data_IF_837760419753
#
_entry.id   IF_837760419753
#
_cell.length_a   1.000
_cell.length_b   1.000
_cell.length_c   1.000
_cell.angle_alpha   90.00
_cell.angle_beta   90.00
_cell.angle_gamma   90.00
#
_symmetry.space_group_name_H-M   'P 1'
#
loop_
_entity.id
_entity.type
_entity.pdbx_description
1 polymer ?
#
# COMPACT_ATOMS: atom_id res chain seq x y z
N UNK A 1 13.48 3.83 15.58
CA UNK A 1 13.18 4.93 15.69
C UNK A 1 13.80 5.92 15.19
N UNK A 2 14.77 6.10 14.24
CA UNK A 2 15.46 6.92 13.11
C UNK A 2 14.68 7.40 11.91
N UNK A 3 14.17 5.91 11.35
CA UNK A 3 13.20 6.15 10.32
C UNK A 3 11.81 6.81 10.12
N UNK A 4 11.05 6.82 11.61
CA UNK A 4 9.92 7.11 11.20
C UNK A 4 10.07 8.93 11.60
N UNK A 5 11.13 9.12 12.88
CA UNK A 5 11.26 10.53 13.09
C UNK A 5 11.60 11.17 11.63
N UNK A 6 12.74 10.89 10.53
CA UNK A 6 13.19 11.47 9.58
C UNK A 6 11.37 11.72 8.65
N UNK A 7 10.71 10.70 8.66
CA UNK A 7 9.58 10.45 7.63
C UNK A 7 8.42 11.28 7.78
N UNK A 8 8.26 11.88 9.26
CA UNK A 8 7.12 12.53 9.69
C UNK A 8 7.90 14.10 9.60
N UNK A 9 9.60 14.41 9.73
CA UNK A 9 9.85 15.77 9.64
C UNK A 9 9.26 16.61 8.20
N UNK A 10 10.02 15.77 7.41
CA UNK A 10 9.79 15.95 5.95
C UNK A 10 8.65 16.69 5.59
N UNK A 11 7.54 15.92 5.90
CA UNK A 11 6.11 16.93 5.88
C UNK A 11 5.78 17.89 6.64
N UNK A 12 6.23 17.42 8.30
CA UNK A 12 5.85 18.84 8.72
C UNK A 12 6.80 19.89 8.69
N UNK A 13 7.95 19.66 8.35
CA UNK A 13 8.65 21.12 7.71
C UNK A 13 8.41 21.89 7.12
N UNK A 14 8.21 20.81 5.51
CA UNK A 14 6.81 21.80 4.32
C UNK A 14 5.83 22.48 4.69
N UNK A 15 4.74 22.13 5.30
CA UNK A 15 3.41 22.54 6.09
C UNK A 15 4.01 23.82 6.74
N UNK A 16 5.03 24.08 7.59
CA UNK A 16 5.32 25.14 8.18
C UNK A 16 6.36 26.00 7.55
N UNK A 17 6.76 25.75 6.62
CA UNK A 17 7.62 26.74 5.83
C UNK A 17 6.59 27.06 4.47
N UNK A 18 5.27 25.99 4.38
CA UNK A 18 4.52 26.65 3.21
C UNK A 18 3.74 27.90 4.22
N UNK A 19 3.52 27.50 5.41
CA UNK A 19 2.46 28.37 6.62
C UNK A 19 3.44 29.50 6.93
N UNK A 20 4.57 29.64 6.68
CA UNK A 20 5.40 30.90 7.34
C UNK A 20 5.19 31.52 5.85
N UNK A 21 5.28 31.32 4.86
CA UNK A 21 5.51 31.96 3.76
C UNK A 21 4.50 32.65 3.36
N UNK A 22 3.07 32.00 3.30
CA UNK A 22 1.91 32.70 3.44
C UNK A 22 1.93 33.59 4.43
N UNK A 23 2.22 33.74 5.36
CA UNK A 23 2.19 34.89 6.68
C UNK A 23 3.12 35.81 6.66
N UNK A 24 4.34 36.01 5.92
CA UNK A 24 5.22 36.83 5.53
C UNK A 24 5.47 37.36 4.58
N UNK A 25 4.82 36.59 3.37
CA UNK A 25 5.21 36.79 1.95
C UNK A 25 4.07 37.63 1.22
N UNK A 26 3.97 38.59 0.50
CA UNK A 26 3.25 39.31 -0.48
C UNK A 26 3.12 37.82 -1.46
N UNK A 27 2.21 37.04 -1.87
CA UNK A 27 2.25 36.32 -2.78
C UNK A 27 0.96 36.83 -3.76
N UNK A 28 1.04 36.12 -4.97
CA UNK A 28 -0.32 36.07 -6.09
C UNK A 28 -0.83 35.21 -5.45
N UNK A 29 -2.42 35.11 -6.30
CA UNK A 29 -3.38 34.53 -5.71
C UNK A 29 -3.17 32.59 -5.89
N UNK A 30 -2.81 32.84 -7.25
CA UNK A 30 -2.38 31.48 -7.67
C UNK A 30 -0.99 31.12 -6.89
N UNK A 31 -0.27 31.42 -6.06
CA UNK A 31 0.54 31.42 -5.85
C UNK A 31 0.50 30.87 -4.06
N UNK A 32 -0.54 31.56 -3.45
CA UNK A 32 -1.50 31.29 -2.73
C UNK A 32 -1.91 30.33 -2.52
N UNK A 33 -2.73 29.91 -3.75
CA UNK A 33 -3.58 28.57 -3.77
C UNK A 33 -2.71 26.95 -3.97
N UNK A 34 -1.50 27.42 -4.12
CA UNK A 34 0.03 26.44 -4.93
C UNK A 34 0.23 25.49 -3.33
N UNK A 35 0.42 26.73 -2.72
CA UNK A 35 0.88 26.68 -1.22
C UNK A 35 -0.24 26.27 -0.14
N UNK A 36 -1.81 26.43 -0.34
CA UNK A 36 -2.29 25.98 0.75
C UNK A 36 -2.70 24.43 -0.23
N UNK A 37 -2.44 24.15 -1.01
CA UNK A 37 -2.47 22.74 -1.71
C UNK A 37 -1.35 21.91 -1.47
N UNK A 38 -0.40 22.12 -1.37
CA UNK A 38 0.88 21.29 -0.94
C UNK A 38 0.48 21.00 0.60
N UNK A 39 0.53 22.19 1.57
CA UNK A 39 -0.22 22.21 2.66
C UNK A 39 -1.01 20.81 3.11
N UNK A 40 -2.28 20.94 2.05
CA UNK A 40 -3.73 19.91 2.60
C UNK A 40 -2.87 18.81 2.20
N UNK A 41 -1.50 18.27 1.12
CA UNK A 41 -1.14 17.05 0.62
C UNK A 41 -0.26 16.64 1.31
N UNK A 42 0.28 17.26 2.23
CA UNK A 42 1.36 16.92 3.44
C UNK A 42 0.62 16.74 4.55
N UNK A 43 -0.81 17.38 4.81
CA UNK A 43 -1.40 16.96 5.97
C UNK A 43 -1.60 15.89 6.12
N UNK A 44 -2.52 15.22 4.41
CA UNK A 44 -2.91 13.96 4.62
C UNK A 44 -2.47 12.94 4.25
N UNK A 45 -0.97 13.42 4.02
CA UNK A 45 0.05 12.80 3.97
C UNK A 45 0.67 11.87 5.48
N UNK A 46 0.72 13.05 6.54
CA UNK A 46 1.19 12.92 7.22
C UNK A 46 0.01 11.32 7.88
N UNK A 47 -1.23 12.19 8.03
CA UNK A 47 -2.34 11.28 8.63
C UNK A 47 -2.21 10.13 8.04
N UNK A 48 -2.14 9.64 6.83
CA UNK A 48 -1.84 7.98 6.28
C UNK A 48 -0.53 7.39 6.36
N UNK A 49 0.13 8.14 7.36
CA UNK A 49 1.37 7.45 7.59
C UNK A 49 1.49 7.19 9.06
N UNK A 50 0.70 8.12 10.07
CA UNK A 50 0.33 8.05 11.19
C UNK A 50 -0.78 6.82 11.68
N UNK A 51 -1.52 6.92 10.84
CA UNK A 51 -2.75 5.16 10.42
C UNK A 51 -2.27 4.26 10.80
N UNK A 52 -1.11 4.24 9.43
CA UNK A 52 -0.11 3.10 9.32
C UNK A 52 0.35 2.43 10.15
N UNK A 53 1.26 3.50 10.45
CA UNK A 53 1.81 3.29 12.30
C UNK A 53 1.12 2.89 13.07
N UNK A 54 0.11 3.39 13.32
CA UNK A 54 -0.64 2.85 14.61
C UNK A 54 -1.44 1.14 14.45
N UNK A 55 -1.67 1.12 12.69
CA UNK A 55 -2.33 0.01 12.67
C UNK A 55 -1.13 -1.24 12.94
N UNK A 56 0.12 -1.12 12.32
CA UNK A 56 1.47 -1.90 12.76
C UNK A 56 1.47 -1.90 14.35
N UNK A 57 1.73 -0.61 14.58
CA UNK A 57 1.94 -1.04 16.13
C UNK A 57 0.63 -1.92 17.21
N UNK A 58 -0.55 -1.70 16.45
CA UNK A 58 -1.28 -2.66 17.31
C UNK A 58 -1.21 -3.89 16.54
N UNK A 59 -0.77 -4.18 15.81
CA UNK A 59 -0.35 -5.50 15.33
C UNK A 59 0.63 -6.46 16.09
N UNK A 60 1.78 -5.58 16.32
CA UNK A 60 2.86 -5.94 17.35
C UNK A 60 2.11 -6.21 18.72
N UNK A 61 1.45 -5.55 19.46
CA UNK A 61 0.60 -5.31 20.74
C UNK A 61 0.06 -6.94 20.89
N UNK A 62 0.00 -7.54 20.15
CA UNK A 62 -1.06 -8.94 20.39
C UNK A 62 -2.56 -8.58 20.76
N UNK A 63 -2.96 -7.40 19.76
CA UNK A 63 -4.69 -7.28 19.69
C UNK A 63 -4.85 -8.70 19.23
N UNK A 64 -5.92 -9.33 19.55
CA UNK A 64 -7.15 -10.82 19.44
C UNK A 64 -7.28 -10.50 18.28
N UNK A 65 -6.69 -11.28 17.22
CA UNK A 65 -6.81 -11.33 15.67
C UNK A 65 -8.56 -11.94 15.72
N UNK A 66 -9.41 -11.48 14.98
CA UNK A 66 -11.20 -12.13 14.85
C UNK A 66 -11.14 -12.86 13.65
N UNK A 67 -10.48 -14.00 14.35
CA UNK A 67 -10.92 -14.88 13.05
C UNK A 67 -11.85 -15.81 12.93
N UNK A 68 -12.64 -15.43 12.00
CA UNK A 68 -13.77 -16.46 11.47
C UNK A 68 -13.81 -16.96 10.05
N UNK A 69 -14.92 -17.85 9.81
CA UNK A 69 -14.98 -18.18 8.66
C UNK A 69 -15.30 -17.53 6.92
N UNK A 70 -13.97 -16.89 6.32
CA UNK A 70 -14.73 -16.31 5.24
C UNK A 70 -14.72 -16.66 3.97
N UNK A 71 -15.32 -16.37 2.95
CA UNK A 71 -14.95 -17.09 1.26
C UNK A 71 -13.97 -15.93 0.84
N UNK A 72 -13.25 -16.07 0.22
CA UNK A 72 -12.27 -15.83 -0.67
C UNK A 72 -13.18 -14.96 -1.38
N UNK A 73 -14.35 -15.38 -2.53
CA UNK A 73 -15.07 -14.36 -3.47
C UNK A 73 -15.59 -13.01 -2.90
N UNK A 74 -15.73 -13.31 -1.63
CA UNK A 74 -17.05 -12.45 -0.49
C UNK A 74 -15.08 -10.87 -0.30
N UNK A 75 -14.57 -11.66 0.09
CA UNK A 75 -13.28 -10.36 0.47
C UNK A 75 -12.95 -10.20 -1.39
N UNK A 76 -12.27 -10.83 -2.03
CA UNK A 76 -12.37 -10.14 -3.22
C UNK A 76 -13.01 -9.14 -3.62
N UNK A 77 -14.80 -9.65 -4.16
CA UNK A 77 -15.26 -8.30 -4.29
C UNK A 77 -15.29 -7.21 -3.56
N UNK A 78 -15.45 -7.72 -2.34
CA UNK A 78 -15.36 -6.11 -1.40
C UNK A 78 -14.32 -5.13 -1.44
N UNK A 79 -12.84 -5.80 -2.07
CA UNK A 79 -11.85 -4.92 -2.65
C UNK A 79 -11.61 -4.56 -3.47
N UNK A 80 -12.38 -5.32 -4.38
CA UNK A 80 -12.33 -5.15 -5.91
C UNK A 80 -13.46 -3.38 -6.12
N UNK A 81 -14.15 -3.71 -5.69
CA UNK A 81 -15.42 -2.78 -5.47
C UNK A 81 -14.64 -1.02 -5.05
N UNK A 82 -14.16 -1.05 -3.66
CA UNK A 82 -13.67 -0.80 -2.52
C UNK A 82 -11.97 0.03 -3.96
N UNK A 83 -11.21 -0.28 -4.78
CA UNK A 83 -10.14 0.13 -5.05
C UNK A 83 -10.38 0.31 -6.61
N UNK A 84 -11.58 -0.26 -7.76
CA UNK A 84 -12.04 0.33 -8.40
C UNK A 84 -12.00 1.92 -9.00
N UNK A 85 -12.80 2.50 -8.48
CA UNK A 85 -12.37 4.30 -8.58
C UNK A 85 -10.96 4.42 -8.78
N UNK A 86 -10.03 4.01 -8.12
CA UNK A 86 -8.52 4.41 -8.36
C UNK A 86 -7.80 4.03 -9.40
N UNK A 87 -8.33 2.82 -9.79
CA UNK A 87 -7.56 1.90 -10.51
C UNK A 87 -8.40 2.99 -12.19
N UNK A 88 -9.90 3.31 -12.14
CA UNK A 88 -10.18 4.01 -13.36
C UNK A 88 -9.76 5.36 -13.49
N UNK A 89 -9.77 6.10 -12.52
CA UNK A 89 -8.69 7.42 -12.59
C UNK A 89 -7.02 7.64 -13.22
N UNK A 90 -7.02 6.49 -12.76
CA UNK A 90 -5.34 6.18 -13.45
C UNK A 90 -5.52 5.37 -14.72
N UNK A 91 -6.53 5.15 -15.56
CA UNK A 91 -6.44 4.23 -16.64
C UNK A 91 -6.04 2.96 -16.59
N UNK A 92 -6.13 2.14 -15.38
CA UNK A 92 -5.18 0.95 -15.31
C UNK A 92 -6.39 -0.21 -15.02
N UNK A 93 -6.33 -1.07 -15.51
CA UNK A 93 -6.78 -2.11 -15.93
C UNK A 93 -7.32 -2.83 -14.66
N UNK A 94 -8.32 -3.31 -13.84
CA UNK A 94 -8.23 -4.08 -12.57
C UNK A 94 -8.81 -5.22 -12.88
N UNK A 95 -8.78 -6.48 -13.04
CA UNK A 95 -9.32 -7.64 -12.89
C UNK A 95 -9.03 -8.68 -11.74
N UNK A 96 -10.03 -9.56 -11.70
CA UNK A 96 -9.98 -10.33 -10.61
C UNK A 96 -10.01 -11.73 -11.24
N UNK A 97 -9.65 -12.94 -10.67
CA UNK A 97 -10.03 -14.41 -10.89
C UNK A 97 -9.92 -14.72 -9.69
N UNK A 98 -10.51 -15.89 -9.41
CA UNK A 98 -10.91 -17.11 -7.86
C UNK A 98 -11.30 -17.99 -8.55
N UNK A 99 -10.90 -19.14 -7.47
CA UNK A 99 -11.53 -20.28 -7.28
C UNK A 99 -12.44 -19.99 -5.58
N UNK A 100 -13.01 -20.93 -5.55
CA UNK A 100 -14.04 -20.87 -4.49
C UNK A 100 -13.58 -21.43 -3.41
N UNK A 101 -12.95 -21.28 -2.11
CA UNK A 101 -12.70 -21.37 -1.04
C UNK A 101 -12.71 -20.67 0.23
N UNK A 102 -12.96 -21.46 1.33
CA UNK A 102 -13.44 -20.46 2.45
C UNK A 102 -12.10 -21.12 3.45
N UNK A 103 -11.89 -20.08 4.31
CA UNK A 103 -10.69 -19.86 5.30
C UNK A 103 -11.29 -19.32 6.62
N UNK A 104 -10.26 -19.22 7.46
CA UNK A 104 -10.48 -19.12 8.89
C UNK A 104 -9.16 -17.43 8.65
N UNK A 105 -9.79 -16.26 8.93
CA UNK A 105 -9.13 -15.17 8.29
C UNK A 105 -10.00 -14.43 9.70
N UNK A 106 -9.01 -13.58 10.08
CA UNK A 106 -9.33 -11.90 10.09
C UNK A 106 -9.69 -10.95 8.83
N UNK A 107 -11.42 -10.71 8.33
CA UNK A 107 -11.65 -10.22 7.37
C UNK A 107 -10.99 -9.11 6.77
N UNK A 108 -10.86 -8.34 8.29
CA UNK A 108 -10.57 -6.65 8.09
C UNK A 108 -8.67 -6.37 8.39
N UNK A 109 -8.24 -7.64 8.47
CA UNK A 109 -6.95 -7.91 7.97
C UNK A 109 -6.31 -8.20 7.00
N UNK A 110 -6.96 -8.94 6.26
CA UNK A 110 -7.01 -9.57 4.87
C UNK A 110 -7.33 -8.64 4.23
N UNK A 111 -8.71 -7.86 4.12
CA UNK A 111 -9.19 -6.72 3.66
C UNK A 111 -7.50 -5.87 3.33
N UNK A 112 -7.25 -4.84 4.48
CA UNK A 112 -6.30 -4.24 4.09
C UNK A 112 -5.11 -5.03 3.83
N UNK A 113 -4.41 -6.02 4.13
CA UNK A 113 -3.21 -6.42 3.56
C UNK A 113 -4.07 -6.20 1.31
N UNK A 114 -4.78 -6.75 0.97
CA UNK A 114 -4.82 -6.94 -0.53
C UNK A 114 -5.26 -5.66 -0.60
N UNK A 115 -5.96 -4.33 -0.24
CA UNK A 115 -5.92 -3.12 -0.08
C UNK A 115 -4.08 -2.63 -0.86
N UNK A 116 -3.44 -2.65 0.43
CA UNK A 116 -1.49 -2.35 0.08
C UNK A 116 -1.11 -2.82 -1.07
N UNK A 117 -1.51 -4.14 -1.27
CA UNK A 117 -0.85 -5.26 -2.20
C UNK A 117 -1.38 -4.05 -3.40
N UNK A 118 -2.96 -3.90 -3.79
CA UNK A 118 -3.25 -3.06 -4.82
C UNK A 118 -2.95 -1.89 -4.87
N UNK A 119 -2.69 -0.79 -4.10
CA UNK A 119 -2.23 0.54 -3.98
C UNK A 119 -0.82 0.74 -4.35
N UNK A 120 0.27 -0.48 -3.84
CA UNK A 120 1.57 -0.47 -4.31
C UNK A 120 1.63 -0.72 -5.82
N UNK A 121 0.80 -2.02 -5.99
CA UNK A 121 0.55 -2.07 -7.65
C UNK A 121 -0.28 -0.97 -8.29
N UNK A 122 -0.79 -0.33 -8.22
CA UNK A 122 -1.67 0.98 -8.56
C UNK A 122 -0.03 2.04 -8.59
N UNK A 123 0.66 2.16 -7.72
CA UNK A 123 1.94 3.27 -7.91
C UNK A 123 2.99 2.69 -8.28
N UNK A 124 3.13 1.38 -8.71
CA UNK A 124 4.28 0.79 -9.46
C UNK A 124 3.75 0.77 -11.43
N UNK A 125 2.49 1.00 -11.50
CA UNK A 125 1.65 0.69 -12.92
C UNK A 125 1.45 1.71 -13.52
N UNK A 126 2.09 2.05 -14.59
CA UNK A 126 1.97 3.33 -15.37
C UNK A 126 0.13 3.61 -16.46
N UNK A 127 -0.12 4.12 -16.38
CA UNK A 127 -1.55 4.15 -17.68
C UNK A 127 -1.15 3.20 -18.74
N UNK A 128 -2.97 2.38 -18.66
CA UNK A 128 -2.61 1.66 -19.80
C UNK A 128 -2.58 -0.01 -19.44
N UNK A 129 -1.40 0.06 -18.07
CA UNK A 129 -1.37 -1.03 -17.59
C UNK A 129 -2.24 -1.88 -16.72
N UNK A 130 -2.02 -3.30 -16.50
CA UNK A 130 -3.04 -4.01 -15.46
C UNK A 130 -2.71 -4.50 -14.41
N UNK A 131 -3.48 -4.80 -13.65
CA UNK A 131 -3.41 -5.24 -12.32
C UNK A 131 -4.15 -6.56 -12.32
N UNK A 132 -4.15 -7.72 -12.15
CA UNK A 132 -4.83 -8.96 -11.57
C UNK A 132 -4.50 -9.53 -10.33
N UNK A 133 -5.76 -9.65 -9.42
CA UNK A 133 -6.09 -9.80 -8.50
C UNK A 133 -6.00 -11.46 -8.49
N UNK A 134 -5.97 -12.54 -7.71
CA UNK A 134 -6.54 -13.82 -8.00
C UNK A 134 -6.59 -14.60 -6.67
N UNK A 135 -7.53 -15.33 -6.23
CA UNK A 135 -7.40 -16.21 -5.08
C UNK A 135 -7.51 -17.98 -5.64
N UNK A 136 -6.84 -18.65 -5.18
CA UNK A 136 -6.27 -19.88 -5.32
C UNK A 136 -6.16 -21.03 -4.49
N UNK A 137 -6.65 -22.56 -4.87
CA UNK A 137 -5.90 -22.91 -3.66
C UNK A 137 -5.05 -24.11 -4.67
N UNK A 138 -3.27 -24.12 -4.46
CA UNK A 138 -2.70 -25.45 -4.83
C UNK A 138 -2.09 -26.04 -3.78
N UNK A 139 -2.14 -27.29 -4.17
CA UNK A 139 -0.60 -28.05 -3.04
C UNK A 139 -1.11 -28.04 -1.04
N UNK A 140 -2.94 -28.02 -1.33
CA UNK A 140 -3.03 -27.63 0.20
C UNK A 140 -2.93 -25.88 0.75
N UNK A 141 -2.65 -24.85 -0.25
CA UNK A 141 -2.24 -23.84 0.27
C UNK A 141 -2.96 -22.90 -0.39
N UNK A 142 -3.67 -22.30 0.49
CA UNK A 142 -4.37 -21.01 0.18
C UNK A 142 -3.88 -19.41 -0.41
N UNK A 143 -3.73 -19.51 -1.33
CA UNK A 143 -3.19 -17.98 -1.96
C UNK A 143 -4.08 -17.11 -2.27
N UNK A 144 -3.58 -15.86 -1.84
CA UNK A 144 -4.07 -14.84 -2.31
C UNK A 144 -2.78 -13.81 -3.43
N UNK A 145 -2.89 -13.59 -4.45
CA UNK A 145 -1.91 -13.00 -5.36
C UNK A 145 -2.58 -11.67 -6.14
N UNK A 146 -1.70 -10.66 -6.24
CA UNK A 146 -1.85 -9.55 -6.62
C UNK A 146 -0.51 -9.46 -7.77
N UNK A 147 -0.42 -9.31 -8.94
CA UNK A 147 0.07 -9.42 -10.14
C UNK A 147 -0.19 -7.90 -10.70
N UNK A 148 1.02 -7.10 -11.40
CA UNK A 148 0.86 -5.49 -12.04
C UNK A 148 2.15 -6.08 -13.31
N UNK A 149 1.77 -5.07 -14.02
CA UNK A 149 2.62 -4.76 -15.04
C UNK A 149 3.27 -3.73 -15.10
N UNK A 150 3.55 -3.05 -14.07
CA UNK A 150 4.73 -2.01 -14.06
C UNK A 150 5.82 -2.15 -14.08
N UNK A 151 6.78 -1.07 -13.17
CA UNK A 151 8.18 -1.09 -13.51
C UNK A 151 8.99 -2.44 -12.86
N UNK A 152 8.59 -3.16 -11.91
CA UNK A 152 9.24 -4.25 -11.62
C UNK A 152 10.25 -3.30 -10.69
N UNK A 153 11.22 -4.27 -9.59
CA UNK A 153 12.11 -4.35 -8.44
C UNK A 153 12.92 -4.76 -9.39
N UNK A 154 14.41 -3.97 -8.96
CA UNK A 154 15.63 -4.38 -8.92
C UNK A 154 15.54 -5.79 -7.92
N UNK A 155 16.16 -6.97 -8.19
CA UNK A 155 16.80 -8.16 -7.65
C UNK A 155 17.54 -7.64 -6.48
N UNK A 156 18.26 -6.63 -6.12
CA UNK A 156 19.43 -6.53 -5.19
C UNK A 156 18.15 -5.51 -4.35
N UNK A 157 16.83 -5.26 -4.51
CA UNK A 157 16.48 -4.38 -3.64
C UNK A 157 15.00 -5.64 -3.04
N UNK A 158 14.80 -6.47 -3.34
CA UNK A 158 13.82 -7.76 -3.08
C UNK A 158 14.07 -7.94 -1.93
N UNK A 159 14.93 -8.30 -1.11
CA UNK A 159 15.25 -8.70 0.36
C UNK A 159 15.10 -7.70 1.35
N UNK A 160 14.98 -5.86 0.64
CA UNK A 160 14.35 -5.38 1.61
C UNK A 160 13.27 -4.34 1.56
N UNK A 161 12.79 -4.49 0.73
CA UNK A 161 11.16 -3.97 0.51
C UNK A 161 10.02 -4.18 1.47
N UNK A 162 10.20 -5.51 2.09
CA UNK A 162 9.65 -5.88 3.32
C UNK A 162 10.11 -5.07 4.64
N UNK A 163 11.12 -4.17 4.82
CA UNK A 163 11.29 -3.58 5.98
C UNK A 163 10.63 -2.30 5.92
N UNK A 164 9.92 -1.91 7.21
CA UNK A 164 8.83 -0.76 7.67
C UNK A 164 10.26 0.34 7.19
N UNK A 165 9.96 1.46 6.47
CA UNK A 165 10.16 2.48 5.35
C UNK A 165 10.56 2.32 4.49
N UNK A 166 11.01 1.03 4.09
CA UNK A 166 11.57 1.09 3.20
C UNK A 166 11.03 1.55 1.67
N UNK A 167 12.18 2.45 0.85
CA UNK A 167 11.62 2.52 -0.74
C UNK A 167 12.84 2.51 -1.61
N UNK A 168 12.28 2.03 -2.92
CA UNK A 168 13.45 1.74 -3.88
C UNK A 168 13.50 2.88 -4.70
N UNK A 169 12.69 3.78 -4.73
CA UNK A 169 12.55 5.28 -5.46
C UNK A 169 11.73 6.13 -4.07
N UNK A 170 12.51 6.96 -3.27
CA UNK A 170 12.36 7.49 -2.35
C UNK A 170 11.18 9.02 -2.86
N UNK A 171 12.12 9.59 -4.16
CA UNK A 171 11.22 10.56 -4.95
C UNK A 171 9.78 10.17 -5.39
N UNK A 172 10.12 9.36 -6.64
CA UNK A 172 8.63 8.93 -6.79
C UNK A 172 7.54 8.53 -5.61
N UNK A 173 8.10 7.90 -4.64
CA UNK A 173 6.91 7.30 -3.48
C UNK A 173 6.34 8.49 -2.91
N UNK A 174 7.36 9.10 -2.95
CA UNK A 174 6.61 10.95 -2.10
C UNK A 174 5.45 11.53 -2.92
N UNK A 175 5.84 11.52 -4.18
CA UNK A 175 4.89 11.96 -4.89
C UNK A 175 3.63 11.23 -4.88
N UNK A 176 3.72 9.97 -5.02
CA UNK A 176 2.75 9.15 -5.14
C UNK A 176 1.97 8.55 -3.54
N UNK A 177 2.27 9.41 -2.82
CA UNK A 177 1.57 9.08 -1.05
C UNK A 177 2.23 8.19 -0.69
N UNK A 178 3.52 7.57 -1.03
CA UNK A 178 4.14 6.25 -0.54
C UNK A 178 5.13 6.52 0.83
N UNK A 179 4.66 5.66 2.13
CA UNK A 179 4.75 5.46 3.55
C UNK A 179 6.09 4.41 3.98
N UNK A 180 6.21 3.49 2.60
CA UNK A 180 6.90 2.41 2.78
C UNK A 180 6.67 1.45 3.94
N UNK A 181 5.41 1.71 4.48
CA UNK A 181 4.85 0.78 5.15
C UNK A 181 3.92 -0.44 5.11
N UNK A 182 3.48 -0.19 3.13
CA UNK A 182 2.75 -1.00 3.03
C UNK A 182 2.94 -2.78 3.51
N UNK A 183 4.12 -2.88 2.66
CA UNK A 183 4.61 -4.32 2.72
C UNK A 183 4.67 -4.38 4.02
N UNK A 184 5.66 -4.08 4.90
CA UNK A 184 5.54 -4.62 6.24
C UNK A 184 4.25 -4.99 6.99
N UNK A 185 3.78 -4.08 6.26
CA UNK A 185 2.28 -4.77 7.43
C UNK A 185 1.63 -5.63 6.95
N UNK A 186 1.70 -6.23 5.28
CA UNK A 186 1.28 -6.85 4.64
C UNK A 186 1.72 -8.56 5.23
N UNK A 187 3.28 -8.36 5.00
CA UNK A 187 4.28 -9.27 6.35
C UNK A 187 3.22 -9.62 7.43
N UNK A 188 3.17 -8.60 8.18
CA UNK A 188 2.60 -8.91 9.76
C UNK A 188 1.21 -9.52 9.80
N UNK A 189 0.32 -9.08 8.93
CA UNK A 189 -1.00 -9.52 8.71
C UNK A 189 -0.56 -11.15 8.39
N UNK A 190 0.09 -11.49 7.22
CA UNK A 190 0.07 -13.08 6.72
C UNK A 190 0.87 -13.97 8.26
N UNK A 191 1.85 -13.31 8.52
CA UNK A 191 2.35 -13.95 9.77
C UNK A 191 1.10 -14.41 10.43
N UNK A 192 0.43 -13.22 11.16
CA UNK A 192 -0.81 -13.26 12.22
C UNK A 192 -1.63 -14.74 11.72
N UNK A 193 -1.59 -14.87 10.40
CA UNK A 193 -2.50 -15.98 9.92
C UNK A 193 -2.06 -17.43 9.36
N UNK A 194 -0.41 -17.05 10.00
CA UNK A 194 0.20 -18.25 9.88
C UNK A 194 0.82 -18.36 8.32
N UNK A 195 0.84 -17.62 8.17
CA UNK A 195 1.21 -17.47 6.32
C UNK A 195 2.28 -16.81 6.08
N UNK A 196 2.67 -16.61 4.69
CA UNK A 196 3.89 -15.59 4.43
C UNK A 196 3.60 -15.11 3.24
N UNK A 197 4.65 -13.53 2.95
CA UNK A 197 4.62 -13.21 1.66
C UNK A 197 5.39 -13.92 0.50
N UNK A 198 5.35 -14.33 -1.07
CA UNK A 198 6.26 -14.62 -1.67
C UNK A 198 6.35 -13.39 -2.72
N UNK A 199 7.99 -12.80 -3.03
CA UNK A 199 7.52 -11.72 -4.05
C UNK A 199 8.09 -12.13 -5.26
N UNK A 200 8.17 -11.83 -6.45
CA UNK A 200 8.45 -12.28 -7.58
C UNK A 200 8.43 -10.53 -8.56
N UNK A 201 9.34 -10.53 -9.04
CA UNK A 201 8.90 -9.40 -9.53
C UNK A 201 10.86 -9.07 -10.67
N UNK A 202 10.49 -8.84 -12.09
CA UNK A 202 11.39 -8.13 -12.75
C UNK A 202 11.47 -6.98 -13.42
N UNK A 203 12.75 -5.85 -13.33
CA UNK A 203 12.45 -4.14 -14.01
C UNK A 203 11.62 -4.20 -15.25
N UNK A 204 10.94 -3.81 -14.92
CA UNK A 204 10.27 -3.91 -17.05
C UNK A 204 9.34 -4.72 -17.19
N UNK A 205 8.98 -5.51 -16.25
CA UNK A 205 8.17 -6.63 -16.45
C UNK A 205 6.62 -6.51 -14.99
N UNK A 206 6.83 -5.80 -14.18
CA UNK A 206 6.15 -6.05 -13.40
C UNK A 206 6.09 -7.07 -11.78
N UNK A 207 5.55 -6.75 -11.18
CA UNK A 207 5.59 -7.67 -9.62
C UNK A 207 4.44 -8.16 -9.56
N UNK A 208 4.54 -9.60 -9.22
CA UNK A 208 4.03 -10.57 -8.55
C UNK A 208 4.20 -11.00 -7.17
N UNK A 209 2.63 -10.36 -6.28
CA UNK A 209 3.18 -10.43 -4.31
C UNK A 209 1.93 -11.76 -4.39
N UNK A 210 2.25 -13.00 -3.76
CA UNK A 210 1.77 -13.69 -2.71
C UNK A 210 1.58 -13.89 -1.60
N UNK A 211 0.74 -13.85 -1.01
CA UNK A 211 0.08 -14.32 0.43
C UNK A 211 -0.08 -15.75 0.26
N UNK A 212 0.44 -16.76 1.19
CA UNK A 212 0.53 -17.89 1.12
C UNK A 212 -0.13 -18.73 2.59
N UNK A 213 -1.18 -19.27 2.80
CA UNK A 213 -1.62 -19.69 3.78
C UNK A 213 -1.85 -21.70 4.05
#
# INVERSE_FOLDING_TARGET
MGALSHEMRTPLTSIIGYSDTLRHVKLKDEQKDRALEHINREGKRLEALSGKMLQLLGLYQNHAIQMEMTTADDLLNHVIDMEKEQAEKKNVQLKMEYEAFSMKMDPALMESLLVNLIDNALKATDTDGSILVKAYETSGKKIFEVSDSGMGIPEEELGKITDAFYMVDKSRSRKEGGSGLGLALCVKVAELHGGFLQIESQPGEGTTVRAVF
#
